data_IF_809377751663
#
_entry.id   IF_809377751663
#
_cell.length_a   1.000
_cell.length_b   1.000
_cell.length_c   1.000
_cell.angle_alpha   90.00
_cell.angle_beta   90.00
_cell.angle_gamma   90.00
#
_symmetry.space_group_name_H-M   'P 1'
#
loop_
_entity.id
_entity.type
_entity.pdbx_description
1 polymer ?
#
# COMPACT_ATOMS: atom_id res chain seq x y z
N UNK A 1 -4.17 26.54 7.91
CA UNK A 1 -4.13 24.98 6.61
C UNK A 1 -2.57 24.59 6.03
N UNK A 2 -2.19 23.34 6.13
CA UNK A 2 -1.11 23.33 5.43
C UNK A 2 -0.90 23.42 4.18
N UNK A 3 0.16 23.66 3.70
CA UNK A 3 0.28 24.17 2.35
C UNK A 3 0.38 22.53 1.44
N UNK A 4 -0.93 22.45 0.48
CA UNK A 4 -0.79 20.86 0.13
C UNK A 4 0.62 21.13 -1.17
N UNK A 5 1.60 20.06 -1.00
CA UNK A 5 2.21 20.58 -2.14
C UNK A 5 1.76 19.86 -3.51
N UNK A 6 2.24 20.66 -4.02
CA UNK A 6 1.64 19.90 -5.98
C UNK A 6 2.88 20.07 -6.85
N UNK A 7 3.35 19.07 -7.74
CA UNK A 7 4.66 18.95 -7.83
C UNK A 7 4.66 19.69 -9.27
N UNK A 8 5.78 19.74 -9.80
CA UNK A 8 6.03 20.73 -10.77
C UNK A 8 5.88 20.49 -12.33
N UNK A 9 5.56 19.66 -12.61
CA UNK A 9 5.06 19.29 -14.21
C UNK A 9 3.62 20.67 -14.60
N UNK A 10 4.12 21.23 -14.86
CA UNK A 10 3.84 22.49 -15.40
C UNK A 10 3.80 22.37 -16.98
N UNK A 11 3.18 23.14 -17.82
CA UNK A 11 3.27 23.65 -19.04
C UNK A 11 4.57 24.09 -19.34
N UNK A 12 5.64 24.59 -18.67
CA UNK A 12 6.90 25.27 -18.38
C UNK A 12 7.60 24.47 -18.98
N UNK A 13 8.06 23.18 -19.12
CA UNK A 13 8.95 22.33 -20.07
C UNK A 13 8.99 22.56 -21.06
N UNK A 14 10.38 23.26 -21.58
CA UNK A 14 10.78 23.62 -22.65
C UNK A 14 10.83 22.70 -24.04
N UNK A 15 10.51 23.09 -24.90
CA UNK A 15 10.48 22.29 -26.65
C UNK A 15 11.00 23.10 -27.30
N UNK A 16 12.37 23.30 -27.80
CA UNK A 16 13.21 24.22 -28.96
C UNK A 16 12.60 23.55 -30.22
N UNK A 17 11.44 24.52 -30.92
CA UNK A 17 11.47 24.81 -31.94
C UNK A 17 10.17 25.63 -32.76
N UNK A 18 9.70 26.66 -32.93
CA UNK A 18 8.91 27.63 -33.16
C UNK A 18 7.91 26.84 -34.59
N UNK A 19 6.68 26.98 -34.45
CA UNK A 19 5.94 27.27 -35.65
C UNK A 19 5.04 28.67 -35.35
N UNK A 20 4.75 29.06 -36.89
CA UNK A 20 3.93 30.01 -37.30
C UNK A 20 2.61 29.59 -37.13
N UNK A 21 1.58 30.51 -36.48
CA UNK A 21 -0.08 30.06 -36.73
C UNK A 21 -0.55 29.98 -37.50
N UNK A 22 -1.35 29.48 -38.15
CA UNK A 22 -2.47 29.18 -38.97
C UNK A 22 -3.59 29.41 -38.04
N UNK A 23 -4.54 30.00 -37.77
CA UNK A 23 -6.09 30.06 -37.40
C UNK A 23 -6.85 29.59 -38.59
N UNK A 24 -7.01 28.10 -37.44
CA UNK A 24 -8.42 27.30 -38.40
C UNK A 24 -9.01 26.66 -37.32
N UNK A 25 -10.55 26.98 -37.07
CA UNK A 25 -11.25 26.46 -35.90
C UNK A 25 -10.92 25.26 -36.33
N UNK A 26 -10.54 23.87 -35.73
CA UNK A 26 -10.76 22.58 -35.93
C UNK A 26 -12.51 22.20 -36.34
N UNK A 27 -12.92 21.91 -38.04
CA UNK A 27 -14.05 21.28 -37.84
C UNK A 27 -14.45 20.23 -37.10
N UNK A 28 -15.57 20.11 -36.50
CA UNK A 28 -16.33 19.13 -35.47
C UNK A 28 -16.39 17.54 -36.42
N UNK A 29 -15.15 16.63 -36.00
CA UNK A 29 -15.16 15.52 -36.09
C UNK A 29 -13.94 14.95 -37.07
N UNK A 30 -12.57 16.04 -37.05
CA UNK A 30 -11.70 15.05 -37.80
C UNK A 30 -10.49 15.02 -36.26
N UNK A 31 -10.91 13.83 -35.92
CA UNK A 31 -10.35 13.42 -34.56
C UNK A 31 -8.60 13.10 -34.75
N UNK A 32 -7.83 13.40 -35.86
CA UNK A 32 -6.66 13.04 -36.55
C UNK A 32 -5.54 14.06 -36.54
N UNK A 33 -4.61 13.91 -37.24
CA UNK A 33 -3.58 15.04 -37.30
C UNK A 33 -3.63 15.92 -37.10
N UNK A 34 -4.57 16.88 -37.66
CA UNK A 34 -5.06 18.23 -38.23
C UNK A 34 -5.44 18.68 -36.57
N UNK A 35 -6.08 18.20 -35.41
CA UNK A 35 -6.40 18.20 -34.41
C UNK A 35 -4.83 18.28 -33.29
N UNK A 36 -4.14 17.63 -33.46
CA UNK A 36 -2.88 17.58 -32.65
C UNK A 36 -2.24 18.61 -33.13
N UNK A 37 -2.53 18.76 -34.47
CA UNK A 37 -1.84 20.54 -34.69
C UNK A 37 -1.83 21.20 -33.98
N UNK A 38 -3.48 21.50 -34.08
CA UNK A 38 -4.12 22.68 -33.76
C UNK A 38 -4.14 22.74 -31.85
N UNK A 39 -4.08 21.58 -31.61
CA UNK A 39 -4.05 21.67 -29.94
C UNK A 39 -2.13 22.18 -29.72
N UNK A 40 -1.09 21.56 -30.54
CA UNK A 40 -0.01 21.84 -30.25
C UNK A 40 0.21 23.25 -30.27
N UNK A 41 -0.21 23.80 -31.19
CA UNK A 41 -0.28 25.06 -31.71
C UNK A 41 -0.59 25.97 -30.82
N UNK A 42 -2.07 25.82 -29.83
CA UNK A 42 -2.50 26.57 -28.98
C UNK A 42 -1.69 26.89 -27.36
N UNK A 43 -0.78 24.98 -27.37
CA UNK A 43 -0.14 24.84 -26.28
C UNK A 43 1.21 25.91 -26.87
N UNK A 44 1.93 25.63 -27.78
CA UNK A 44 2.95 26.97 -27.67
C UNK A 44 2.32 28.36 -27.65
N UNK A 45 0.92 28.95 -27.73
CA UNK A 45 0.77 30.05 -27.84
C UNK A 45 0.46 30.46 -26.55
N UNK A 46 -0.02 29.38 -25.03
CA UNK A 46 0.16 29.28 -24.02
C UNK A 46 1.44 29.82 -23.70
N UNK A 47 2.34 29.12 -24.42
CA UNK A 47 3.60 28.82 -23.50
C UNK A 47 4.59 30.33 -23.72
N UNK A 48 4.21 30.86 -24.88
CA UNK A 48 4.74 31.94 -25.03
C UNK A 48 3.46 33.44 -24.88
N UNK A 49 3.06 33.01 -23.96
CA UNK A 49 2.35 34.08 -23.18
C UNK A 49 1.12 35.28 -24.37
N UNK A 50 1.01 34.42 -25.22
CA UNK A 50 0.08 35.42 -26.44
C UNK A 50 -1.07 34.70 -25.93
N UNK A 51 -1.94 33.58 -25.77
CA UNK A 51 -2.99 33.78 -24.91
C UNK A 51 -3.26 32.99 -23.53
N UNK A 52 -4.19 33.65 -22.65
CA UNK A 52 -4.31 32.88 -21.73
C UNK A 52 -4.69 31.37 -21.47
N UNK A 53 -3.81 30.36 -20.52
CA UNK A 53 -4.15 29.07 -20.18
C UNK A 53 -5.85 29.14 -19.69
N UNK A 54 -5.89 29.93 -18.84
CA UNK A 54 -7.75 30.00 -18.33
C UNK A 54 -8.77 29.94 -19.54
N UNK A 55 -8.31 31.28 -20.57
CA UNK A 55 -8.59 31.16 -21.97
C UNK A 55 -9.18 29.63 -22.95
N UNK A 56 -8.47 28.96 -22.73
CA UNK A 56 -8.24 27.15 -23.76
C UNK A 56 -8.15 26.64 -22.60
N UNK A 57 -8.16 26.50 -21.49
CA UNK A 57 -8.98 25.20 -20.94
C UNK A 57 -10.43 24.45 -21.63
N UNK A 58 -11.18 25.71 -21.48
CA UNK A 58 -12.62 25.25 -22.25
C UNK A 58 -12.38 24.18 -23.85
N UNK A 59 -11.79 24.88 -24.38
CA UNK A 59 -11.32 24.52 -25.84
C UNK A 59 -10.43 22.99 -25.88
N UNK A 60 -9.40 22.76 -24.76
CA UNK A 60 -8.84 21.61 -24.50
C UNK A 60 -9.68 20.62 -24.17
N UNK A 61 -10.86 20.94 -23.10
CA UNK A 61 -11.73 19.81 -22.76
C UNK A 61 -12.38 19.68 -23.55
N UNK A 62 -13.37 20.77 -24.63
CA UNK A 62 -13.92 20.37 -25.56
C UNK A 62 -13.22 19.58 -26.78
N UNK A 63 -11.67 19.72 -26.85
CA UNK A 63 -11.53 18.72 -27.71
C UNK A 63 -11.26 17.41 -27.36
N UNK A 64 -10.77 17.45 -26.05
CA UNK A 64 -10.78 15.94 -25.59
C UNK A 64 -12.04 15.39 -25.50
N UNK A 65 -13.02 16.04 -25.02
CA UNK A 65 -14.16 14.98 -24.89
C UNK A 65 -15.03 14.57 -26.56
N UNK A 66 -14.53 15.37 -27.47
CA UNK A 66 -15.02 15.04 -29.00
C UNK A 66 -13.87 14.13 -29.97
N UNK A 67 -12.86 14.08 -28.91
CA UNK A 67 -12.27 13.14 -29.52
C UNK A 67 -11.24 11.72 -28.73
N UNK A 68 -12.17 11.49 -28.01
CA UNK A 68 -11.24 10.49 -26.91
C UNK A 68 -10.46 9.28 -27.08
N UNK A 69 -10.09 9.22 -28.29
CA UNK A 69 -9.02 8.21 -29.03
C UNK A 69 -8.11 9.25 -29.18
N UNK A 70 -7.72 10.51 -29.10
CA UNK A 70 -6.65 11.15 -29.44
C UNK A 70 -5.72 12.02 -28.38
N UNK A 71 -4.47 10.97 -28.20
CA UNK A 71 -3.27 11.25 -27.06
C UNK A 71 -3.06 12.31 -27.00
N UNK A 72 -2.71 13.14 -28.09
CA UNK A 72 -2.61 14.84 -27.61
C UNK A 72 -3.56 15.02 -27.20
N UNK A 73 -5.06 15.35 -27.52
CA UNK A 73 -5.82 16.19 -26.96
C UNK A 73 -6.10 15.75 -25.46
N UNK A 74 -5.85 14.20 -25.26
CA UNK A 74 -6.31 13.92 -23.34
C UNK A 74 -5.08 14.30 -22.59
N UNK A 75 -3.59 14.35 -23.11
CA UNK A 75 -2.54 14.37 -22.57
C UNK A 75 -2.63 16.50 -22.09
N UNK A 76 -2.68 17.16 -23.15
CA UNK A 76 -2.72 18.08 -22.94
C UNK A 76 -4.17 19.18 -22.45
N UNK A 77 -5.10 18.24 -22.03
CA UNK A 77 -5.95 18.78 -21.27
C UNK A 77 -5.95 18.36 -20.02
N UNK A 78 -5.23 17.16 -19.74
CA UNK A 78 -4.60 17.10 -18.23
C UNK A 78 -3.92 17.68 -18.21
N UNK A 79 -3.02 18.44 -18.28
CA UNK A 79 -1.83 19.32 -18.45
C UNK A 79 -2.29 20.63 -18.16
N UNK A 80 -2.98 20.83 -18.97
CA UNK A 80 -4.05 21.74 -18.49
C UNK A 80 -4.73 22.59 -17.08
N UNK A 81 -5.33 21.36 -16.82
CA UNK A 81 -6.11 21.00 -15.14
C UNK A 81 -4.95 21.20 -14.46
N UNK A 82 -3.98 20.55 -15.08
CA UNK A 82 -2.98 19.96 -13.50
C UNK A 82 -2.22 21.46 -13.25
N UNK A 83 -1.53 21.96 -14.21
CA UNK A 83 -1.06 23.79 -14.53
C UNK A 83 -2.23 24.54 -14.09
N UNK A 84 -3.34 24.21 -13.89
CA UNK A 84 -4.26 25.37 -13.01
C UNK A 84 -4.65 24.76 -11.55
N UNK A 85 -4.67 23.54 -11.29
CA UNK A 85 -4.35 23.48 -10.19
C UNK A 85 -3.03 24.13 -9.41
N UNK A 86 -2.02 23.56 -9.79
CA UNK A 86 -0.95 24.34 -9.48
C UNK A 86 -0.73 25.87 -9.33
N UNK A 87 -1.69 26.62 -10.17
CA UNK A 87 -1.41 28.01 -10.53
C UNK A 87 -2.65 28.26 -9.08
N UNK A 88 -3.96 27.82 -8.90
CA UNK A 88 -4.49 28.09 -7.61
C UNK A 88 -4.32 27.31 -6.38
N UNK A 89 -2.91 26.49 -6.71
CA UNK A 89 -2.32 26.23 -5.46
C UNK A 89 -1.82 27.34 -4.51
N UNK A 90 -0.65 27.72 -5.59
CA UNK A 90 -0.03 28.92 -5.32
C UNK A 90 -0.75 30.44 -4.84
N UNK A 91 -2.09 30.71 -5.54
CA UNK A 91 -3.05 31.27 -4.84
C UNK A 91 -3.29 31.34 -3.98
N UNK A 92 -3.26 30.32 -3.06
CA UNK A 92 -4.09 29.46 -1.69
C UNK A 92 -5.35 29.64 -1.84
N UNK A 93 -6.04 29.09 -2.93
CA UNK A 93 -7.61 28.87 -3.54
C UNK A 93 -8.01 27.36 -2.41
N UNK A 94 -9.31 27.62 -2.37
CA UNK A 94 -9.75 26.87 -1.35
C UNK A 94 -9.13 25.17 -2.09
N UNK A 95 -9.02 24.36 -0.79
CA UNK A 95 -8.47 22.46 -1.22
C UNK A 95 -9.44 21.93 -2.07
N UNK A 96 -10.56 21.95 -1.94
CA UNK A 96 -11.85 21.86 -2.42
C UNK A 96 -11.45 22.61 -4.10
N UNK A 97 -11.05 23.46 -4.73
CA UNK A 97 -11.18 23.97 -5.89
C UNK A 97 -9.88 23.28 -6.89
N UNK A 98 -8.95 23.46 -5.70
CA UNK A 98 -7.62 22.94 -6.28
C UNK A 98 -7.81 21.12 -6.65
N UNK A 99 -8.21 20.41 -5.65
CA UNK A 99 -8.72 19.21 -5.61
C UNK A 99 -9.74 19.16 -7.27
N UNK A 100 -10.52 19.78 -7.66
CA UNK A 100 -11.55 19.71 -8.41
C UNK A 100 -10.39 19.47 -9.83
N UNK A 101 -9.94 20.05 -9.61
CA UNK A 101 -8.47 20.46 -11.14
C UNK A 101 -7.77 19.07 -11.27
N UNK A 102 -7.07 19.19 -10.06
CA UNK A 102 -6.26 17.43 -10.10
C UNK A 102 -7.31 16.61 -10.26
N UNK A 103 -8.36 16.10 -9.86
CA UNK A 103 -9.42 15.16 -10.35
C UNK A 103 -9.41 14.92 -12.17
N UNK A 104 -10.20 16.09 -12.11
CA UNK A 104 -10.25 16.70 -13.99
C UNK A 104 -8.88 16.01 -14.39
N UNK A 105 -8.06 16.50 -14.07
CA UNK A 105 -6.33 16.43 -15.14
C UNK A 105 -6.62 14.48 -14.03
N UNK A 106 -6.53 14.28 -13.59
CA UNK A 106 -6.83 12.82 -13.21
C UNK A 106 -7.50 11.65 -14.18
N UNK A 107 -8.39 11.99 -14.33
CA UNK A 107 -9.22 11.81 -15.57
C UNK A 107 -8.69 11.54 -16.56
N UNK A 108 -8.71 12.31 -17.25
CA UNK A 108 -7.93 12.70 -18.59
C UNK A 108 -6.52 12.16 -18.59
N UNK A 109 -5.82 12.45 -18.06
CA UNK A 109 -4.79 11.59 -17.99
C UNK A 109 -4.96 9.92 -18.25
N UNK A 110 -6.12 9.21 -16.77
CA UNK A 110 -6.66 7.51 -16.95
C UNK A 110 -7.18 7.53 -18.25
N UNK A 111 -7.60 8.21 -19.00
CA UNK A 111 -8.14 7.93 -20.38
C UNK A 111 -6.90 7.82 -21.67
N UNK A 112 -5.67 8.62 -21.04
CA UNK A 112 -4.72 9.09 -21.99
C UNK A 112 -4.31 7.61 -22.08
N UNK A 113 -3.88 7.02 -20.87
CA UNK A 113 -3.31 5.63 -20.34
C UNK A 113 -3.70 3.97 -20.90
N UNK A 114 -5.08 4.55 -20.96
CA UNK A 114 -6.18 3.24 -21.26
C UNK A 114 -6.01 3.59 -23.00
N UNK A 115 -5.51 4.12 -23.77
CA UNK A 115 -5.35 4.42 -25.57
C UNK A 115 -4.19 3.09 -25.73
N UNK A 116 -4.50 2.16 -26.57
CA UNK A 116 -3.20 1.37 -26.91
C UNK A 116 -2.16 1.71 -27.44
N UNK A 117 -2.34 2.90 -28.58
CA UNK A 117 -1.92 3.86 -28.99
C UNK A 117 -0.81 4.84 -28.57
N UNK A 118 -1.25 5.35 -27.56
CA UNK A 118 -0.75 6.34 -26.56
C UNK A 118 0.28 6.79 -27.29
N UNK A 119 1.62 6.27 -27.68
CA UNK A 119 2.73 6.53 -28.14
C UNK A 119 2.71 6.90 -29.45
N UNK A 120 1.81 7.14 -30.89
CA UNK A 120 1.51 7.23 -31.41
C UNK A 120 2.04 8.97 -32.20
N UNK A 121 3.13 8.79 -32.78
CA UNK A 121 3.29 10.03 -33.70
C UNK A 121 2.64 10.66 -34.46
N UNK A 122 1.96 11.73 -35.09
CA UNK A 122 0.85 12.10 -35.84
C UNK A 122 2.48 13.21 -36.73
N UNK A 123 1.88 13.20 -38.09
CA UNK A 123 2.82 14.29 -38.92
C UNK A 123 1.85 15.38 -38.88
N UNK A 124 2.39 16.61 -38.72
CA UNK A 124 2.21 18.11 -39.12
C UNK A 124 3.05 18.52 -39.90
N UNK A 125 2.09 19.22 -40.88
CA UNK A 125 2.71 19.81 -41.86
C UNK A 125 3.39 21.66 -41.25
N UNK A 126 5.04 21.36 -40.72
CA UNK A 126 5.63 22.43 -40.98
C UNK A 126 6.01 23.63 -41.87
N UNK A 127 5.16 23.50 -43.08
CA UNK A 127 5.19 24.49 -44.37
C UNK A 127 6.19 23.97 -45.28
N UNK A 128 7.59 23.48 -44.86
CA UNK A 128 8.90 22.98 -45.85
C UNK A 128 9.08 21.53 -45.53
N UNK A 129 8.50 21.04 -44.31
CA UNK A 129 8.42 19.63 -44.59
C UNK A 129 7.19 19.20 -43.25
N UNK A 130 7.06 17.69 -43.70
CA UNK A 130 6.36 16.79 -42.71
C UNK A 130 7.07 16.62 -40.90
N UNK A 131 6.15 16.68 -40.15
CA UNK A 131 6.99 16.37 -38.79
C UNK A 131 6.47 15.63 -38.14
N UNK A 132 7.47 15.18 -37.68
CA UNK A 132 6.13 13.65 -36.81
C UNK A 132 6.19 14.34 -35.45
N UNK A 133 5.13 14.58 -34.84
CA UNK A 133 5.02 15.15 -33.51
C UNK A 133 4.32 14.39 -32.69
N UNK A 134 5.10 14.08 -31.46
CA UNK A 134 4.50 12.84 -30.57
C UNK A 134 4.47 13.73 -29.03
N UNK A 135 4.09 13.22 -28.12
CA UNK A 135 4.48 13.41 -27.21
C UNK A 135 5.22 12.29 -26.52
N UNK A 136 6.68 13.44 -25.79
CA UNK A 136 7.48 12.80 -25.12
C UNK A 136 7.37 12.05 -24.02
N UNK A 137 8.13 10.36 -24.04
CA UNK A 137 7.35 9.41 -22.66
C UNK A 137 7.59 9.97 -21.37
N UNK A 138 8.50 10.90 -21.21
CA UNK A 138 8.69 11.23 -20.01
C UNK A 138 7.61 12.80 -19.89
N UNK A 139 7.00 13.14 -20.51
CA UNK A 139 5.97 14.19 -20.14
C UNK A 139 4.93 13.08 -19.59
N UNK A 140 3.71 12.21 -20.28
CA UNK A 140 2.95 11.73 -19.68
C UNK A 140 2.94 10.61 -18.22
N UNK A 141 4.36 10.15 -18.01
CA UNK A 141 5.01 9.85 -17.00
C UNK A 141 5.10 10.58 -15.97
N UNK A 142 5.42 11.91 -16.11
CA UNK A 142 5.93 12.84 -15.17
C UNK A 142 4.66 13.25 -14.42
N UNK A 143 4.01 13.86 -15.52
CA UNK A 143 2.57 14.17 -14.78
C UNK A 143 1.62 12.78 -14.23
N UNK A 144 1.62 11.40 -14.54
CA UNK A 144 1.22 10.97 -13.90
C UNK A 144 1.68 10.24 -12.71
N UNK A 145 2.84 10.65 -12.38
CA UNK A 145 3.78 10.69 -10.80
C UNK A 145 3.29 11.89 -10.55
N UNK A 146 2.98 13.19 -10.60
CA UNK A 146 2.65 14.18 -9.26
C UNK A 146 1.51 14.48 -9.78
N UNK A 147 0.67 13.57 -10.09
CA UNK A 147 -1.15 13.32 -10.04
C UNK A 147 -1.33 12.64 -8.79
N UNK A 148 -0.97 11.23 -8.99
CA UNK A 148 -1.14 10.45 -7.98
C UNK A 148 -0.15 11.25 -6.56
N UNK A 149 0.65 11.39 -6.79
CA UNK A 149 1.51 12.77 -5.96
C UNK A 149 0.50 13.45 -4.61
N UNK A 150 0.17 14.39 -5.66
CA UNK A 150 -0.88 15.24 -5.35
C UNK A 150 -2.02 14.56 -4.53
N UNK A 151 -2.68 13.75 -5.50
CA UNK A 151 -4.18 12.83 -4.33
C UNK A 151 -3.33 12.42 -3.58
N UNK A 152 -2.31 11.95 -3.32
CA UNK A 152 -2.02 11.15 -2.15
C UNK A 152 -2.33 11.98 -1.02
N UNK A 153 -1.43 13.16 -1.10
CA UNK A 153 -1.10 15.07 -0.42
C UNK A 153 -2.79 14.97 0.09
N UNK A 154 -4.25 15.19 -0.86
CA UNK A 154 -5.31 15.68 -0.63
C UNK A 154 -5.88 14.41 0.34
N UNK A 155 -5.62 13.23 -0.15
CA UNK A 155 -6.21 12.16 1.41
C UNK A 155 -5.54 12.23 2.53
N UNK A 156 -4.26 12.43 2.54
CA UNK A 156 -3.62 12.39 4.02
C UNK A 156 -3.72 13.92 4.78
N UNK A 157 -3.83 14.98 3.93
CA UNK A 157 -3.92 16.13 4.49
C UNK A 157 -5.17 16.71 4.48
N UNK A 158 -6.00 16.38 3.62
CA UNK A 158 -7.01 16.98 3.42
C UNK A 158 -8.28 16.68 3.52
N UNK A 159 -8.36 15.35 3.81
CA UNK A 159 -9.47 14.32 3.65
C UNK A 159 -10.04 13.82 2.59
N UNK A 160 -9.42 14.16 1.66
CA UNK A 160 -10.17 14.69 0.25
C UNK A 160 -9.69 12.67 -0.44
N UNK A 161 -11.30 11.86 -1.12
CA UNK A 161 -10.91 10.42 -1.61
C UNK A 161 -10.19 10.56 -2.68
N UNK A 162 -9.09 9.84 -2.28
CA UNK A 162 -8.04 8.99 -3.77
C UNK A 162 -9.15 8.11 -4.35
N UNK A 163 -8.85 8.85 -5.88
CA UNK A 163 -10.13 7.52 -6.32
C UNK A 163 -9.64 6.15 -6.37
N UNK A 164 -8.59 5.72 -6.66
CA UNK A 164 -8.16 4.34 -6.46
C UNK A 164 -8.32 4.17 -4.86
N UNK A 165 -8.23 4.65 -3.87
CA UNK A 165 -8.59 4.05 -2.21
C UNK A 165 -10.20 3.97 -2.24
N UNK A 166 -10.59 4.99 -2.56
CA UNK A 166 -12.27 4.67 -2.44
C UNK A 166 -12.72 4.05 -3.36
N UNK A 167 -12.28 3.33 -4.37
CA UNK A 167 -12.97 2.71 -5.42
C UNK A 167 -13.29 1.13 -4.26
N UNK A 168 -14.29 0.53 -5.19
CA UNK A 168 -14.61 -0.96 -4.54
C UNK A 168 -14.04 -1.76 -5.64
N UNK A 169 -13.35 -1.70 -6.19
CA UNK A 169 -12.81 -2.28 -7.06
C UNK A 169 -11.22 -2.21 -7.72
N UNK A 170 -10.40 -2.82 -7.44
CA UNK A 170 -9.24 -3.21 -7.95
C UNK A 170 -8.82 -2.62 -9.06
N UNK A 171 -7.48 -2.35 -9.59
CA UNK A 171 -7.37 -1.70 -11.47
C UNK A 171 -7.91 -3.51 -11.83
N UNK A 172 -9.09 -3.53 -13.27
CA UNK A 172 -8.85 -4.68 -14.17
C UNK A 172 -7.77 -5.71 -14.63
N UNK A 173 -7.02 -4.71 -14.99
CA UNK A 173 -5.63 -5.17 -15.71
C UNK A 173 -4.09 -4.71 -15.33
N UNK A 174 -3.13 -5.57 -15.65
CA UNK A 174 -1.95 -5.29 -15.22
C UNK A 174 -1.67 -4.24 -16.38
N UNK A 175 -1.77 -3.13 -16.69
CA UNK A 175 -1.22 -1.80 -17.38
C UNK A 175 0.27 -1.08 -16.95
N UNK A 176 1.11 -0.61 -17.79
CA UNK A 176 1.93 -0.18 -17.47
C UNK A 176 2.23 1.71 -16.49
N UNK A 177 0.64 1.35 -16.95
CA UNK A 177 0.58 2.79 -15.62
C UNK A 177 1.00 2.83 -14.20
N UNK A 178 0.50 1.24 -13.51
CA UNK A 178 0.33 0.33 -12.66
C UNK A 178 2.02 0.56 -11.67
N UNK A 179 2.84 0.44 -12.46
CA UNK A 179 4.49 0.44 -11.99
C UNK A 179 4.68 2.45 -11.84
N UNK A 180 4.05 3.17 -12.44
CA UNK A 180 3.75 4.72 -12.78
C UNK A 180 3.54 5.02 -11.11
N UNK A 181 2.30 4.45 -10.72
CA UNK A 181 1.33 4.69 -9.61
C UNK A 181 2.22 4.51 -8.48
N UNK A 182 2.89 3.16 -8.72
CA UNK A 182 3.41 1.90 -7.37
C UNK A 182 4.78 3.33 -7.13
N UNK A 183 5.36 3.55 -8.08
CA UNK A 183 6.78 4.52 -8.11
C UNK A 183 6.33 5.50 -7.32
N UNK A 184 5.38 6.60 -7.99
CA UNK A 184 4.44 8.38 -7.28
C UNK A 184 4.33 7.79 -5.73
N UNK A 185 3.92 6.53 -5.48
CA UNK A 185 3.70 6.54 -4.09
C UNK A 185 5.09 5.81 -3.49
N UNK A 186 5.76 5.28 -3.92
CA UNK A 186 6.64 5.15 -3.12
C UNK A 186 8.17 6.26 -3.11
N UNK A 187 8.00 7.34 -4.17
CA UNK A 187 8.51 8.44 -3.79
C UNK A 187 7.60 9.71 -2.92
N UNK A 188 6.61 9.29 -3.01
CA UNK A 188 5.38 10.36 -1.68
C UNK A 188 6.12 9.73 -0.34
N UNK A 189 6.17 8.26 -0.32
CA UNK A 189 6.21 7.88 1.34
C UNK A 189 7.78 8.20 1.64
N UNK A 190 8.91 8.38 0.64
CA UNK A 190 10.10 8.80 1.08
C UNK A 190 9.48 10.54 2.03
N UNK A 191 9.05 11.49 1.11
CA UNK A 191 8.81 12.56 1.80
C UNK A 191 7.63 12.43 2.86
N UNK A 192 6.83 11.15 3.02
CA UNK A 192 5.59 11.21 4.37
C UNK A 192 6.33 10.34 4.73
N UNK A 193 6.98 10.07 5.82
CA UNK A 193 7.30 8.71 6.70
C UNK A 193 6.23 8.13 7.29
N UNK A 194 5.60 9.10 7.93
CA UNK A 194 4.26 8.27 8.46
C UNK A 194 3.31 7.86 7.96
N UNK A 195 3.34 8.22 6.35
CA UNK A 195 2.02 7.64 5.12
C UNK A 195 2.20 6.28 5.33
N UNK A 196 3.26 5.33 5.74
CA UNK A 196 3.31 4.09 5.29
C UNK A 196 1.97 3.27 4.94
N UNK A 197 0.91 3.46 5.93
CA UNK A 197 0.01 2.54 5.93
C UNK A 197 -0.75 3.17 4.36
N UNK A 198 -1.00 4.30 4.11
CA UNK A 198 -1.65 4.87 3.07
C UNK A 198 -0.97 4.65 2.12
N UNK A 199 0.45 4.79 1.69
CA UNK A 199 0.96 4.10 0.62
C UNK A 199 1.02 2.75 0.33
N UNK A 200 1.25 2.06 0.98
CA UNK A 200 1.39 0.43 0.80
C UNK A 200 0.20 0.21 0.66
N UNK A 201 -1.13 0.08 1.41
CA UNK A 201 -2.52 0.48 1.09
C UNK A 201 -2.52 0.33 -0.35
N UNK A 202 -2.60 1.82 -0.90
CA UNK A 202 -2.46 2.34 -1.50
C UNK A 202 -1.64 1.21 -2.99
N UNK A 203 -0.46 0.98 -2.99
CA UNK A 203 0.48 0.08 -4.22
C UNK A 203 -0.22 -1.07 -3.50
N UNK A 204 -0.67 -1.88 -2.88
CA UNK A 204 -1.01 -3.63 -2.90
C UNK A 204 -2.38 -3.81 -3.64
N UNK A 205 -3.14 -2.09 -3.91
CA UNK A 205 -4.50 -2.61 -4.56
C UNK A 205 -4.19 -2.40 -5.63
N UNK A 206 -3.25 -1.40 -6.57
CA UNK A 206 -2.88 -1.14 -7.87
C UNK A 206 -1.87 -2.52 -8.51
N UNK A 207 -1.41 -3.47 -7.28
CA UNK A 207 -0.78 -4.13 -7.56
C UNK A 207 -1.55 -5.58 -7.99
N UNK A 208 -2.47 -5.41 -7.28
CA UNK A 208 -3.26 -7.00 -7.56
C UNK A 208 -3.79 -7.80 -8.65
N UNK A 209 -4.36 -6.45 -9.68
CA UNK A 209 -3.83 -7.49 -11.27
C UNK A 209 -2.67 -8.02 -11.76
N UNK A 210 -1.23 -7.41 -10.85
CA UNK A 210 -0.18 -7.92 -11.47
C UNK A 210 0.77 -9.10 -10.51
N UNK A 211 0.16 -10.51 -10.96
CA UNK A 211 0.78 -11.07 -9.94
C UNK A 211 2.23 -11.15 -10.95
N UNK A 212 3.32 -11.92 -9.51
CA UNK A 212 4.64 -12.22 -9.99
C UNK A 212 4.88 -13.54 -10.91
N UNK A 213 3.99 -14.47 -10.96
CA UNK A 213 3.39 -15.88 -11.86
C UNK A 213 3.75 -15.50 -13.45
N UNK A 214 3.86 -13.65 -13.75
CA UNK A 214 3.84 -13.48 -15.24
C UNK A 214 4.63 -12.38 -15.40
N UNK A 215 5.96 -12.20 -14.50
CA UNK A 215 6.71 -11.61 -14.47
C UNK A 215 7.79 -11.41 -16.17
N UNK A 216 7.89 -10.22 -16.89
CA UNK A 216 8.85 -10.30 -17.63
C UNK A 216 9.13 -8.64 -17.60
N UNK A 217 10.49 -8.74 -17.52
CA UNK A 217 10.96 -7.27 -17.19
C UNK A 217 10.36 -6.33 -16.61
N UNK A 218 9.36 -5.38 -16.59
CA UNK A 218 8.86 -4.11 -16.05
C UNK A 218 7.88 -4.78 -14.96
N UNK A 219 7.20 -5.89 -14.26
CA UNK A 219 6.68 -6.21 -13.24
C UNK A 219 7.56 -6.75 -12.48
N UNK A 220 8.90 -7.31 -12.65
CA UNK A 220 9.74 -7.64 -11.70
C UNK A 220 10.00 -5.98 -10.76
N UNK A 221 10.30 -5.20 -11.75
CA UNK A 221 10.35 -3.85 -10.94
C UNK A 221 9.64 -3.04 -10.39
N UNK A 222 8.16 -3.19 -10.66
CA UNK A 222 7.11 -3.04 -9.78
C UNK A 222 6.97 -3.86 -8.63
N UNK A 223 7.12 -4.95 -8.44
CA UNK A 223 7.00 -6.10 -7.49
C UNK A 223 8.32 -5.45 -6.34
N UNK A 224 9.50 -5.04 -7.14
CA UNK A 224 10.50 -4.74 -6.26
C UNK A 224 9.78 -3.31 -5.73
N UNK A 225 9.66 -2.35 -6.22
CA UNK A 225 9.07 -1.04 -5.70
C UNK A 225 8.44 -1.39 -4.59
N UNK A 226 6.92 -2.41 -4.92
CA UNK A 226 6.11 -2.56 -3.98
C UNK A 226 6.67 -3.65 -2.65
N UNK A 227 7.88 -4.56 -3.09
CA UNK A 227 8.56 -5.18 -1.87
C UNK A 227 9.41 -3.91 -0.71
N UNK A 228 10.14 -3.05 -1.59
CA UNK A 228 11.02 -1.63 -0.67
C UNK A 228 9.83 -1.43 0.62
N UNK A 229 8.84 -0.75 -0.09
CA UNK A 229 7.50 -0.07 0.42
C UNK A 229 7.25 -0.74 1.71
N UNK A 230 6.75 -2.01 1.40
CA UNK A 230 6.65 -3.07 2.31
C UNK A 230 7.54 -3.04 3.33
N UNK A 231 8.69 -3.54 3.27
CA UNK A 231 9.87 -2.93 4.12
C UNK A 231 9.80 -1.84 4.59
N UNK A 232 9.87 -1.09 4.18
CA UNK A 232 10.01 0.66 4.64
C UNK A 232 8.81 0.59 5.67
N UNK A 233 7.64 0.49 5.61
CA UNK A 233 6.80 -0.08 6.29
C UNK A 233 6.40 -1.08 7.59
N UNK A 234 6.72 -2.07 7.27
CA UNK A 234 7.01 -3.37 7.98
C UNK A 234 7.63 -3.21 9.04
N UNK A 235 9.03 -2.24 8.93
CA UNK A 235 10.37 -1.95 10.00
C UNK A 235 9.65 -1.11 11.09
N UNK A 236 9.09 -0.18 10.53
CA UNK A 236 8.27 1.02 11.33
C UNK A 236 7.22 0.57 12.26
N UNK A 237 6.02 -0.39 12.33
CA UNK A 237 5.41 -0.62 12.87
C UNK A 237 5.69 -1.97 13.64
N UNK A 238 6.52 -2.41 13.26
CA UNK A 238 6.80 -4.14 13.73
C UNK A 238 6.77 -4.25 15.27
N UNK A 239 7.17 -3.02 15.87
CA UNK A 239 6.69 -3.17 17.67
C UNK A 239 5.61 -2.49 17.80
N UNK A 240 4.70 -2.03 17.30
CA UNK A 240 3.31 -1.64 17.48
C UNK A 240 2.24 -2.17 16.28
N UNK A 241 2.31 -2.71 15.15
CA UNK A 241 1.34 -3.72 14.90
C UNK A 241 2.38 -4.50 14.13
N UNK A 242 2.86 -6.28 15.24
CA UNK A 242 3.44 -7.32 14.51
C UNK A 242 2.63 -7.99 13.88
N UNK A 243 1.03 -7.86 13.86
CA UNK A 243 0.78 -8.84 12.91
C UNK A 243 0.77 -8.52 11.77
N UNK A 244 0.21 -7.19 11.23
CA UNK A 244 0.29 -6.10 9.76
C UNK A 244 1.74 -7.00 9.37
N UNK A 245 2.55 -6.49 10.73
CA UNK A 245 4.30 -6.63 10.20
C UNK A 245 4.37 -7.74 9.55
N UNK A 246 4.48 -9.04 9.87
CA UNK A 246 4.16 -10.37 9.53
C UNK A 246 3.26 -10.92 8.16
N UNK A 247 2.19 -10.15 8.26
CA UNK A 247 1.61 -10.31 6.62
C UNK A 247 2.39 -9.31 5.52
N UNK A 248 2.87 -8.57 6.02
CA UNK A 248 4.02 -8.04 5.07
C UNK A 248 5.42 -8.77 4.67
N UNK A 249 5.64 -9.00 5.80
CA UNK A 249 6.91 -10.15 6.25
C UNK A 249 6.84 -11.16 4.72
N UNK A 250 5.68 -11.76 5.37
CA UNK A 250 5.58 -13.20 4.57
C UNK A 250 5.24 -12.68 3.28
N UNK A 251 4.74 -11.80 2.58
CA UNK A 251 4.25 -11.11 0.60
C UNK A 251 6.05 -11.01 0.42
N UNK A 252 7.05 -10.32 1.52
CA UNK A 252 8.11 -9.81 1.23
C UNK A 252 9.05 -11.21 0.63
N UNK A 253 8.61 -12.47 2.04
CA UNK A 253 9.30 -14.02 1.35
C UNK A 253 9.06 -14.38 -0.11
N UNK A 254 7.69 -14.24 0.04
CA UNK A 254 6.92 -15.00 -1.18
C UNK A 254 7.40 -14.38 -2.45
N UNK A 255 7.92 -13.07 -2.54
CA UNK A 255 8.00 -12.30 -3.40
C UNK A 255 10.07 -13.12 -3.58
N UNK A 256 10.52 -12.53 -2.44
CA UNK A 256 12.13 -13.26 -2.57
C UNK A 256 12.64 -15.21 -2.96
N UNK A 257 11.78 -15.43 -2.32
CA UNK A 257 11.26 -17.13 -3.12
C UNK A 257 11.17 -17.34 -4.51
N UNK A 258 10.25 -16.42 -4.87
CA UNK A 258 9.76 -16.26 -6.30
C UNK A 258 10.88 -15.66 -7.88
N UNK A 259 11.88 -14.63 -6.78
CA UNK A 259 13.17 -14.01 -7.61
C UNK A 259 13.77 -14.44 -7.63
N UNK A 260 14.31 -15.08 -6.71
CA UNK A 260 16.04 -15.94 -6.54
C UNK A 260 15.60 -17.59 -6.85
N UNK A 261 16.63 -17.73 -7.93
CA UNK A 261 16.77 -19.03 -8.35
C UNK A 261 17.09 -20.04 -7.09
N UNK A 262 17.05 -21.38 -7.11
CA UNK A 262 17.70 -22.50 -6.21
C UNK A 262 19.36 -21.93 -5.74
N UNK A 263 19.58 -21.95 -4.83
CA UNK A 263 21.20 -21.13 -4.59
C UNK A 263 21.66 -20.33 -4.69
N UNK A 264 20.85 -19.37 -5.35
CA UNK A 264 20.87 -17.88 -5.49
C UNK A 264 20.51 -16.90 -4.34
N UNK A 265 21.51 -16.05 -3.70
CA UNK A 265 21.28 -15.04 -2.55
C UNK A 265 20.93 -13.77 -2.77
N UNK A 266 21.35 -13.27 -4.13
CA UNK A 266 20.77 -12.28 -4.70
C UNK A 266 21.03 -12.30 -6.25
N UNK A 267 20.11 -11.27 -6.54
CA UNK A 267 20.26 -11.02 -8.09
C UNK A 267 19.59 -9.25 -8.41
N UNK A 268 19.40 -8.66 -10.05
CA UNK A 268 19.01 -7.89 -9.95
C UNK A 268 17.85 -6.78 -9.01
N UNK A 269 16.67 -8.35 -8.64
CA UNK A 269 15.60 -7.22 -8.18
C UNK A 269 15.43 -8.35 -6.11
N UNK A 270 16.66 -8.48 -6.07
CA UNK A 270 17.06 -8.78 -4.25
C UNK A 270 18.36 -8.73 -4.49
N UNK A 271 18.42 -7.74 -3.25
CA UNK A 271 20.05 -7.45 -3.07
C UNK A 271 20.56 -7.80 -1.60
N UNK A 272 21.66 -8.18 -1.49
CA UNK A 272 22.08 -8.37 -0.53
C UNK A 272 21.72 -7.32 1.08
N UNK A 273 21.48 -6.15 0.25
CA UNK A 273 20.59 -4.95 1.84
C UNK A 273 19.20 -5.80 1.75
N UNK A 274 18.50 -6.38 1.14
CA UNK A 274 16.76 -6.60 1.07
C UNK A 274 17.07 -7.62 2.08
N UNK A 275 18.00 -9.38 2.13
CA UNK A 275 18.26 -10.03 2.63
C UNK A 275 18.73 -9.23 3.94
N UNK A 276 19.64 -8.46 4.34
CA UNK A 276 19.38 -7.76 5.72
C UNK A 276 18.81 -7.06 6.33
N UNK A 277 17.71 -6.30 5.57
CA UNK A 277 16.08 -5.89 6.29
C UNK A 277 15.06 -6.39 6.35
N UNK A 278 15.35 -7.37 5.85
CA UNK A 278 14.44 -8.47 6.04
C UNK A 278 13.99 -9.76 7.43
N UNK A 279 15.52 -9.21 7.52
CA UNK A 279 16.18 -10.29 8.86
C UNK A 279 16.20 -9.49 9.91
N UNK A 280 16.42 -7.44 9.71
CA UNK A 280 16.24 -6.92 10.79
C UNK A 280 14.92 -6.86 10.98
N UNK A 281 13.95 -6.77 10.00
CA UNK A 281 12.37 -6.39 10.77
C UNK A 281 12.20 -7.90 11.04
N UNK A 282 12.75 -9.01 11.02
CA UNK A 282 12.12 -10.59 11.69
C UNK A 282 12.62 -10.32 12.75
N UNK A 283 13.63 -9.87 13.32
CA UNK A 283 14.37 -9.71 14.47
C UNK A 283 13.71 -8.86 15.79
N UNK A 284 12.63 -8.24 15.22
CA UNK A 284 11.97 -7.07 15.59
C UNK A 284 10.78 -7.38 15.94
N UNK A 285 10.03 -8.45 15.11
CA UNK A 285 8.82 -9.42 15.67
C UNK A 285 8.91 -10.14 16.74
N UNK A 286 8.00 -9.77 17.69
CA UNK A 286 7.98 -10.80 18.94
C UNK A 286 7.71 -12.55 18.16
N UNK A 287 8.44 -12.80 18.99
CA UNK A 287 8.37 -14.50 18.35
C UNK A 287 6.99 -15.48 18.28
N UNK A 288 6.74 -15.65 17.14
CA UNK A 288 5.48 -16.48 16.93
C UNK A 288 5.70 -17.79 17.57
N UNK A 289 5.22 -18.04 18.92
CA UNK A 289 5.51 -19.36 19.65
C UNK A 289 4.13 -19.72 18.80
N UNK A 290 4.27 -20.94 17.80
CA UNK A 290 3.97 -21.47 17.49
C UNK A 290 3.43 -22.18 18.88
N UNK A 291 2.27 -22.57 19.46
CA UNK A 291 1.59 -23.28 20.53
C UNK A 291 1.14 -24.42 19.51
N UNK A 292 1.79 -25.40 19.66
CA UNK A 292 1.24 -26.48 19.12
C UNK A 292 -0.32 -27.04 19.90
N UNK A 293 -1.32 -26.28 19.28
CA UNK A 293 -2.85 -26.64 19.38
C UNK A 293 -3.00 -28.13 19.28
N UNK A 294 -2.41 -29.21 18.14
CA UNK A 294 -2.61 -30.12 17.43
C UNK A 294 -2.90 -31.48 18.53
N UNK A 295 -3.67 -31.44 19.26
CA UNK A 295 -4.63 -32.74 19.44
C UNK A 295 -5.54 -32.73 19.94
N UNK A 296 -6.69 -32.69 19.17
CA UNK A 296 -7.97 -32.74 18.70
C UNK A 296 -9.08 -32.95 19.91
N UNK A 297 -8.75 -33.22 21.31
CA UNK A 297 -9.00 -33.47 22.30
C UNK A 297 -9.80 -32.33 22.59
N UNK A 298 -11.10 -32.14 23.29
CA UNK A 298 -11.58 -31.18 23.73
C UNK A 298 -10.47 -30.72 25.30
N UNK A 299 -10.44 -28.69 25.07
CA UNK A 299 -9.65 -28.75 26.73
C UNK A 299 -11.26 -29.03 27.62
N UNK A 300 -10.41 -29.72 28.75
CA UNK A 300 -11.44 -30.29 29.53
C UNK A 300 -10.60 -29.10 31.35
N UNK A 301 -11.36 -28.87 32.10
CA UNK A 301 -11.10 -28.24 33.53
C UNK A 301 -10.77 -29.59 34.15
N UNK A 302 -9.42 -29.45 34.79
CA UNK A 302 -9.15 -30.28 35.83
C UNK A 302 -9.27 -29.90 37.59
N UNK A 303 -9.88 -28.37 37.42
CA UNK A 303 -10.45 -27.83 38.50
C UNK A 303 -11.72 -27.35 39.02
N UNK A 304 -12.10 -26.49 39.69
CA UNK A 304 -13.74 -26.01 40.51
C UNK A 304 -14.21 -25.98 39.54
N UNK A 305 -13.75 -25.14 38.71
CA UNK A 305 -15.00 -24.27 37.46
C UNK A 305 -14.50 -24.68 36.27
N UNK A 306 -15.92 -25.21 35.05
CA UNK A 306 -15.46 -25.60 34.10
C UNK A 306 -15.24 -24.72 32.88
N UNK A 307 -14.60 -25.08 31.85
CA UNK A 307 -13.44 -24.23 31.27
C UNK A 307 -14.85 -23.03 30.32
N UNK A 308 -15.72 -23.05 30.51
CA UNK A 308 -16.88 -22.46 30.02
C UNK A 308 -16.97 -21.20 30.64
N UNK A 309 -17.11 -21.37 31.88
CA UNK A 309 -16.85 -20.13 33.20
C UNK A 309 -15.74 -19.08 33.40
N UNK A 310 -14.69 -19.86 32.50
CA UNK A 310 -13.52 -19.03 32.89
C UNK A 310 -13.26 -18.24 32.22
N UNK A 311 -12.98 -16.85 32.46
CA UNK A 311 -12.78 -15.68 32.33
C UNK A 311 -13.99 -14.92 31.90
N UNK A 312 -15.04 -15.02 32.48
CA UNK A 312 -16.40 -14.71 32.62
C UNK A 312 -16.68 -13.64 34.11
N UNK A 313 -17.36 -12.31 33.74
CA UNK A 313 -17.45 -11.43 34.73
C UNK A 313 -18.30 -12.20 36.11
N UNK A 314 -18.91 -13.33 36.49
CA UNK A 314 -19.17 -13.94 37.60
C UNK A 314 -18.22 -14.85 38.25
N UNK A 315 -17.23 -15.17 37.82
CA UNK A 315 -16.03 -15.74 38.01
C UNK A 315 -14.84 -15.53 39.14
N UNK A 316 -14.80 -16.07 40.53
CA UNK A 316 -13.75 -16.04 40.92
C UNK A 316 -12.26 -15.94 40.44
N UNK A 317 -11.62 -14.76 40.55
CA UNK A 317 -9.97 -14.89 39.52
C UNK A 317 -9.42 -15.66 40.27
N UNK A 318 -9.42 -16.64 41.50
CA UNK A 318 -8.85 -17.04 42.72
C UNK A 318 -8.93 -19.01 41.69
N UNK A 319 -10.73 -19.00 41.95
CA UNK A 319 -10.91 -20.05 41.49
C UNK A 319 -10.59 -20.25 39.77
N UNK A 320 -10.59 -19.37 38.83
CA UNK A 320 -9.92 -19.79 37.43
C UNK A 320 -8.71 -19.72 37.82
N UNK A 321 -7.86 -19.28 37.77
CA UNK A 321 -6.17 -19.82 38.40
C UNK A 321 -5.88 -20.78 38.75
N UNK A 322 -6.99 -21.71 39.67
CA UNK A 322 -6.38 -22.44 40.57
C UNK A 322 -6.70 -23.75 39.62
N UNK A 323 -7.95 -23.65 38.45
CA UNK A 323 -9.04 -24.34 37.69
C UNK A 323 -7.28 -24.37 36.44
N UNK A 324 -7.21 -23.31 35.70
CA UNK A 324 -6.16 -23.77 35.08
C UNK A 324 -4.72 -24.23 35.51
N UNK A 325 -4.38 -23.75 36.89
CA UNK A 325 -3.14 -24.86 37.58
C UNK A 325 -3.73 -26.06 37.65
N UNK A 326 -4.47 -26.44 38.44
CA UNK A 326 -4.74 -27.99 37.85
C UNK A 326 -4.92 -28.58 36.76
N UNK A 327 -5.44 -28.11 35.73
CA UNK A 327 -5.29 -28.53 34.38
C UNK A 327 -3.97 -28.31 33.76
N UNK A 328 -3.03 -27.52 34.29
CA UNK A 328 -1.96 -27.58 33.57
C UNK A 328 -1.11 -29.38 34.27
N UNK A 329 -1.83 -29.25 35.71
CA UNK A 329 -1.04 -30.73 36.23
C UNK A 329 -1.21 -32.21 35.15
N UNK A 330 -2.48 -32.02 35.39
CA UNK A 330 -3.42 -33.21 34.97
C UNK A 330 -2.64 -33.12 33.10
N UNK A 331 -2.47 -32.24 32.30
CA UNK A 331 -1.95 -32.68 31.42
C UNK A 331 -0.70 -32.91 31.06
N UNK A 332 -0.11 -32.21 32.07
CA UNK A 332 1.25 -32.62 32.26
C UNK A 332 1.49 -34.02 32.97
N UNK A 333 0.91 -34.26 33.60
CA UNK A 333 1.06 -36.00 34.10
C UNK A 333 0.66 -36.57 32.98
N UNK A 334 -0.31 -36.47 32.10
CA UNK A 334 -0.66 -37.15 31.30
C UNK A 334 0.12 -37.05 29.81
N UNK A 335 1.21 -36.19 29.45
CA UNK A 335 1.79 -35.55 28.15
C UNK A 335 3.61 -35.50 28.30
N UNK A 336 3.86 -35.15 29.76
CA UNK A 336 4.91 -34.34 29.74
C UNK A 336 5.13 -33.07 29.52
N UNK A 337 6.09 -32.51 29.68
CA UNK A 337 5.97 -30.92 29.13
C UNK A 337 5.28 -30.71 28.14
N UNK A 338 5.10 -31.14 27.04
CA UNK A 338 4.52 -30.91 25.63
C UNK A 338 2.77 -30.83 26.39
N UNK A 339 2.26 -31.42 27.33
CA UNK A 339 1.14 -31.35 28.41
C UNK A 339 0.70 -29.91 28.06
N UNK A 340 1.51 -29.20 29.02
CA UNK A 340 1.78 -27.83 29.64
C UNK A 340 1.71 -26.97 28.36
N UNK A 341 2.50 -27.49 27.39
CA UNK A 341 2.15 -26.55 26.10
C UNK A 341 0.93 -26.39 25.04
N UNK A 342 0.01 -27.48 25.19
CA UNK A 342 -0.66 -28.15 24.71
C UNK A 342 -2.17 -27.19 25.60
N UNK A 343 -1.84 -27.30 27.02
CA UNK A 343 -2.74 -27.03 27.69
C UNK A 343 -3.16 -25.35 27.22
N UNK A 344 -1.48 -24.56 27.21
CA UNK A 344 -1.75 -23.51 27.43
C UNK A 344 -2.25 -22.66 26.58
N UNK A 345 -2.07 -23.47 24.99
CA UNK A 345 -2.69 -22.56 23.86
C UNK A 345 -3.45 -23.07 23.58
N UNK A 346 -4.58 -23.79 24.08
CA UNK A 346 -6.07 -23.99 24.17
C UNK A 346 -6.85 -23.11 25.17
N UNK A 347 -5.78 -22.94 26.52
CA UNK A 347 -6.66 -21.64 27.54
C UNK A 347 -6.05 -20.25 26.81
N UNK A 348 -4.96 -19.94 25.90
CA UNK A 348 -4.96 -18.72 25.62
C UNK A 348 -6.09 -18.68 24.43
N UNK A 349 -6.23 -19.59 23.60
CA UNK A 349 -7.19 -19.46 22.84
C UNK A 349 -8.86 -18.82 23.29
N UNK A 350 -9.32 -19.19 24.51
CA UNK A 350 -10.42 -18.77 25.54
C UNK A 350 -10.10 -17.46 25.81
N UNK A 351 -8.64 -16.68 26.05
CA UNK A 351 -8.68 -15.60 26.57
C UNK A 351 -9.02 -14.42 25.45
N UNK A 352 -8.48 -14.67 24.09
CA UNK A 352 -9.23 -13.43 22.36
C UNK A 352 -10.57 -13.81 22.86
N UNK A 353 -11.28 -15.11 23.34
CA UNK A 353 -12.85 -14.71 23.27
C UNK A 353 -13.82 -14.06 24.49
N UNK A 354 -13.00 -13.44 25.43
CA UNK A 354 -13.18 -13.30 26.97
C UNK A 354 -13.89 -11.92 26.75
N UNK A 355 -14.35 -11.00 27.41
CA UNK A 355 -14.99 -9.59 27.66
C UNK A 355 -13.94 -8.82 27.52
N UNK A 356 -13.29 -9.37 28.40
CA UNK A 356 -12.11 -8.66 28.89
C UNK A 356 -10.46 -9.47 28.42
N UNK A 357 -9.79 -9.44 27.34
CA UNK A 357 -8.82 -9.88 26.66
C UNK A 357 -7.48 -9.92 27.64
N UNK A 358 -7.00 -8.88 27.91
CA UNK A 358 -5.99 -8.09 28.78
C UNK A 358 -6.09 -9.02 30.21
N UNK A 359 -7.44 -8.54 31.16
CA UNK A 359 -7.58 -9.28 32.19
C UNK A 359 -7.33 -11.01 31.90
N UNK A 360 -7.47 -11.54 30.70
CA UNK A 360 -8.08 -12.75 31.04
C UNK A 360 -6.48 -13.23 30.32
N UNK A 361 -5.83 -12.74 29.90
CA UNK A 361 -4.06 -13.01 29.30
C UNK A 361 -3.58 -12.81 30.84
N UNK A 362 -3.81 -12.04 31.47
CA UNK A 362 -2.83 -11.72 32.60
C UNK A 362 -3.24 -12.49 33.97
N UNK A 363 -4.54 -13.31 33.85
CA UNK A 363 -5.28 -14.07 34.61
C UNK A 363 -4.12 -15.61 33.73
N UNK A 364 -3.95 -16.01 33.16
CA UNK A 364 -3.38 -17.26 32.30
C UNK A 364 -1.50 -17.05 32.73
N UNK A 365 -1.03 -15.64 32.53
CA UNK A 365 -0.08 -15.78 32.55
C UNK A 365 0.56 -16.03 34.75
N UNK A 366 -0.30 -15.24 35.36
CA UNK A 366 -0.60 -15.35 37.10
C UNK A 366 -0.17 -16.97 37.38
N UNK A 367 -1.17 -17.53 36.63
CA UNK A 367 -1.93 -19.30 36.82
C UNK A 367 -0.68 -19.93 36.44
N UNK A 368 -0.17 -20.29 35.17
CA UNK A 368 0.94 -20.40 34.43
C UNK A 368 2.40 -20.30 35.23
N UNK A 369 2.55 -19.11 35.49
CA UNK A 369 3.73 -18.61 36.73
C UNK A 369 3.80 -19.45 38.15
N UNK A 370 2.39 -19.60 38.68
CA UNK A 370 2.11 -20.39 39.83
C UNK A 370 2.43 -21.75 39.78
N UNK A 371 1.96 -22.32 38.77
CA UNK A 371 1.97 -23.84 38.07
C UNK A 371 3.73 -24.12 38.10
N UNK A 372 4.50 -23.54 37.36
CA UNK A 372 6.13 -23.38 37.27
C UNK A 372 6.56 -23.21 38.69
N UNK A 373 6.33 -22.40 39.15
CA UNK A 373 6.71 -22.20 40.48
C UNK A 373 6.23 -23.34 41.61
N UNK A 374 5.45 -24.48 41.22
CA UNK A 374 5.32 -25.46 41.60
C UNK A 374 3.96 -26.05 42.82
N UNK A 375 3.30 -24.61 42.54
CA UNK A 375 1.79 -24.61 43.65
C UNK A 375 1.12 -25.54 43.21
N UNK A 376 0.72 -25.91 41.85
CA UNK A 376 -0.30 -27.07 41.63
C UNK A 376 0.72 -28.73 40.76
N UNK A 377 1.64 -28.26 40.76
CA UNK A 377 2.45 -29.96 40.69
C UNK A 377 2.26 -31.18 41.74
N UNK A 378 1.77 -31.82 41.21
CA UNK A 378 1.79 -32.94 41.58
C UNK A 378 3.39 -33.79 41.69
N UNK A 379 3.00 -34.98 42.30
CA UNK A 379 4.24 -36.14 41.90
C UNK A 379 4.18 -36.44 41.10
N UNK A 380 3.65 -36.87 40.76
CA UNK A 380 3.80 -37.05 38.99
C UNK A 380 4.62 -36.13 38.35
N UNK A 381 4.84 -34.09 38.30
CA UNK A 381 5.00 -33.62 37.16
C UNK A 381 5.95 -32.58 38.17
N UNK A 382 6.35 -32.81 39.59
CA UNK A 382 7.37 -32.52 40.02
C UNK A 382 8.89 -31.72 39.72
N UNK A 383 8.80 -33.13 39.08
CA UNK A 383 10.54 -32.98 38.56
C UNK A 383 10.22 -32.73 36.83
N UNK A 384 9.46 -32.42 36.36
CA UNK A 384 9.58 -31.95 34.66
C UNK A 384 9.33 -30.65 34.27
N UNK A 385 10.48 -29.79 33.21
CA UNK A 385 11.39 -28.98 32.91
C UNK A 385 9.88 -28.39 32.45
N UNK A 386 9.43 -27.10 32.64
CA UNK A 386 8.55 -26.07 31.77
C UNK A 386 9.51 -25.31 31.30
N UNK A 387 9.29 -24.87 30.10
CA UNK A 387 9.81 -23.88 28.83
C UNK A 387 9.61 -22.63 29.80
N UNK A 388 10.53 -21.89 30.26
CA UNK A 388 9.57 -20.23 30.33
C UNK A 388 9.40 -19.49 29.32
N UNK A 389 9.83 -19.94 28.18
CA UNK A 389 9.35 -19.30 26.59
C UNK A 389 7.86 -20.00 26.81
N UNK A 390 7.28 -20.67 26.96
CA UNK A 390 6.07 -21.15 27.20
C UNK A 390 4.95 -19.89 27.34
N UNK A 391 5.41 -19.26 28.33
CA UNK A 391 4.37 -18.28 28.94
C UNK A 391 4.82 -17.12 29.12
N UNK A 392 5.98 -16.60 29.56
CA UNK A 392 6.82 -15.21 29.71
C UNK A 392 6.18 -14.28 28.52
N UNK A 393 5.99 -14.57 27.31
CA UNK A 393 5.26 -13.57 26.17
C UNK A 393 4.03 -12.73 26.73
N UNK A 394 3.16 -14.12 27.42
CA UNK A 394 1.76 -13.27 28.02
C UNK A 394 2.47 -12.31 28.81
N UNK A 395 2.79 -11.48 29.48
CA UNK A 395 3.92 -10.78 30.63
C UNK A 395 3.87 -9.29 29.28
N UNK A 396 4.52 -9.51 28.01
CA UNK A 396 4.70 -8.61 27.34
C UNK A 396 3.67 -8.01 25.98
N UNK A 397 2.97 -8.36 26.32
CA UNK A 397 1.23 -8.44 24.92
C UNK A 397 0.53 -6.94 25.49
N UNK A 398 0.83 -6.03 25.14
CA UNK A 398 0.25 -4.68 25.44
C UNK A 398 -0.57 -4.66 23.87
N UNK A 399 -1.81 -4.22 24.57
CA UNK A 399 -3.20 -3.97 23.24
C UNK A 399 -2.19 -3.22 22.08
#
# INVERSE_FOLDING_TARGET
MKAIRIAAAGLLATLTAGLASAENHAAPGNCAARLSETVASTIQQIRRGEVTLDSKIPYLDDTAKQCPGNAFALHYAAMAHFTRANTLNQAQAPAATVYAEVTKAFDDSQAYWSLEDRNQTYPVDGGWRVENVGIPTEEPTSLRKDLITALLNFHALAGMSHPYITSTEPPAACTDNIFWDILAARGWLTDHKDGGQLAVSFAERMATPCPLKNAGGGMELLQESLMNMRMDYAEKIAGTDPDRTRELVAAIRTFRDAALKPGEAENYYWHDYDTSNLSRIESMLPAVVSIPTGKEDPLVSAGPLPQEDWFQESSPAVQVIESIGRTYDAYVAARGSDGFVSAMGKMYARTKTAPDPAAARQMLYRASRKYDEGTWRSADTKGLDIPDIAYTWLKDLKD
#
